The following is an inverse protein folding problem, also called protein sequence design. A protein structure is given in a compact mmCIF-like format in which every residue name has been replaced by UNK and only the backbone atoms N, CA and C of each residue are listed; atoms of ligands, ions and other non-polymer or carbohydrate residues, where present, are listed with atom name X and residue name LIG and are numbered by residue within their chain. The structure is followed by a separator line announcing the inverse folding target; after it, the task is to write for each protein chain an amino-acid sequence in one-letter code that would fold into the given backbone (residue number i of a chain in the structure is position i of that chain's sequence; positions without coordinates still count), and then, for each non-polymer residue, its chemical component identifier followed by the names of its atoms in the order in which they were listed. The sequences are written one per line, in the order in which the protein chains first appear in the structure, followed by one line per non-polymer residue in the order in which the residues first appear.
data_IF_981277945474
#
_entry.id   IF_981277945474
#
_cell.length_a   1.000
_cell.length_b   1.000
_cell.length_c   1.000
_cell.angle_alpha   90.00
_cell.angle_beta   90.00
_cell.angle_gamma   90.00
#
_symmetry.space_group_name_H-M   'P 1'
#
loop_
_entity.id
_entity.type
_entity.pdbx_description
1 polymer ?
#
# COMPACT_ATOMS: atom_id res chain seq x y z
N UNK A 1 -23.91 5.80 -6.22
CA UNK A 1 -23.43 6.09 -4.79
C UNK A 1 -22.11 4.90 -4.81
N UNK A 2 -23.61 3.75 -4.04
CA UNK A 2 -22.58 2.23 -3.62
C UNK A 2 -22.21 1.59 -5.11
N UNK A 3 -22.08 1.60 -6.15
CA UNK A 3 -21.83 1.17 -7.01
C UNK A 3 -20.30 1.61 -7.57
N UNK A 4 -20.27 2.78 -7.32
CA UNK A 4 -18.83 3.81 -7.68
C UNK A 4 -18.70 3.40 -6.43
N UNK A 5 -18.43 3.23 -5.36
CA UNK A 5 -17.56 2.61 -3.91
C UNK A 5 -17.20 1.47 -4.32
N UNK A 6 -17.94 0.79 -4.24
CA UNK A 6 -17.50 -0.69 -5.04
C UNK A 6 -16.78 -1.05 -5.89
N UNK A 7 -16.57 -0.54 -7.35
CA UNK A 7 -15.88 -0.71 -8.49
C UNK A 7 -14.79 0.11 -7.48
N UNK A 8 -14.19 1.53 -7.05
CA UNK A 8 -13.47 2.17 -6.80
C UNK A 8 -12.52 1.49 -5.49
N UNK A 9 -13.03 1.15 -4.69
CA UNK A 9 -12.40 -0.36 -3.65
C UNK A 9 -12.50 -1.12 -3.97
N UNK A 10 -12.66 -1.62 -4.79
CA UNK A 10 -12.11 -3.25 -5.35
C UNK A 10 -10.73 -3.10 -6.09
N UNK A 11 -10.89 -2.01 -7.14
CA UNK A 11 -10.01 -1.75 -7.60
C UNK A 11 -8.52 -1.24 -6.63
N UNK A 12 -9.15 -0.43 -6.07
CA UNK A 12 -7.51 -0.08 -4.67
C UNK A 12 -7.58 -1.30 -3.86
N UNK A 13 -7.97 -1.73 -3.67
CA UNK A 13 -8.43 -3.30 -2.75
C UNK A 13 -6.90 -4.19 -3.50
N UNK A 14 -7.51 -4.70 -4.77
CA UNK A 14 -6.72 -5.93 -5.67
C UNK A 14 -5.40 -4.98 -5.37
N UNK A 15 -5.12 -4.37 -5.73
CA UNK A 15 -3.54 -3.38 -5.84
C UNK A 15 -3.42 -2.97 -4.35
N UNK A 16 -3.53 -2.80 -3.28
CA UNK A 16 -3.11 -2.55 -1.67
C UNK A 16 -2.22 -4.01 -1.38
N UNK A 17 -3.68 -4.96 -1.94
CA UNK A 17 -3.37 -6.31 -1.21
C UNK A 17 -2.48 -6.77 -1.84
N UNK A 18 -2.44 -6.79 -3.39
CA UNK A 18 -1.10 -7.50 -4.16
C UNK A 18 0.07 -6.26 -3.57
N UNK A 19 0.20 -5.75 -3.52
CA UNK A 19 1.46 -4.67 -2.97
C UNK A 19 1.62 -5.23 -1.82
N UNK A 20 0.90 -5.25 -0.97
CA UNK A 20 1.37 -5.72 0.52
C UNK A 20 1.78 -7.56 0.69
N UNK A 21 1.41 -8.05 -0.53
CA UNK A 21 1.41 -9.37 -0.03
C UNK A 21 2.88 -9.34 -0.99
N UNK A 22 3.57 -8.68 -2.11
CA UNK A 22 4.74 -8.84 -2.99
C UNK A 22 5.44 -7.89 -1.90
N UNK A 23 5.19 -7.44 -1.10
CA UNK A 23 6.73 -6.40 -0.19
C UNK A 23 6.51 -7.17 1.17
N UNK A 24 5.44 -8.22 1.34
CA UNK A 24 5.54 -8.82 2.80
C UNK A 24 4.94 -7.63 4.08
N UNK A 25 4.07 -6.70 3.40
CA UNK A 25 4.21 -5.80 4.24
C UNK A 25 2.63 -6.20 5.73
N UNK A 26 2.66 -6.31 6.44
CA UNK A 26 1.66 -6.90 8.02
C UNK A 26 0.98 -5.63 7.49
N UNK A 27 -0.35 -6.02 7.80
CA UNK A 27 -1.41 -5.27 8.17
C UNK A 27 -1.23 -4.39 9.38
N UNK A 28 -0.47 -4.85 10.48
CA UNK A 28 -0.49 -4.03 11.67
C UNK A 28 0.44 -3.07 11.46
N UNK A 29 1.63 -3.72 10.62
CA UNK A 29 2.81 -2.34 10.03
C UNK A 29 2.61 -1.08 8.84
N UNK A 30 1.25 -1.35 8.48
CA UNK A 30 1.15 -0.87 6.87
C UNK A 30 0.67 1.23 7.19
N UNK A 31 1.38 1.46 6.55
CA UNK A 31 1.56 3.15 6.33
C UNK A 31 1.11 3.84 5.06
N UNK A 32 0.45 3.95 4.21
CA UNK A 32 0.01 4.72 2.67
C UNK A 32 1.22 4.78 2.29
N UNK A 33 2.46 5.73 2.60
CA UNK A 33 3.77 5.90 2.36
C UNK A 33 4.81 4.61 1.35
N UNK A 34 4.47 3.17 2.29
CA UNK A 34 5.07 2.03 1.23
C UNK A 34 4.65 2.08 0.09
N UNK A 35 3.11 1.99 -0.50
CA UNK A 35 2.27 1.54 -1.52
C UNK A 35 2.15 3.25 -2.54
N UNK A 36 2.69 4.41 -1.98
CA UNK A 36 2.43 5.65 -2.70
C UNK A 36 3.99 5.37 -3.73
N UNK A 37 5.46 5.73 -2.55
CA UNK A 37 5.97 5.41 -2.85
C UNK A 37 6.68 4.38 -4.07
N UNK A 38 6.08 3.00 -3.99
CA UNK A 38 5.95 2.46 -4.72
C UNK A 38 5.70 2.56 -6.22
N UNK A 39 4.29 3.49 -6.08
CA UNK A 39 3.44 3.91 -7.32
C UNK A 39 4.46 4.81 -7.89
N UNK A 40 4.99 6.06 -6.98
CA UNK A 40 5.71 6.87 -7.50
C UNK A 40 7.05 6.34 -8.43
N UNK A 41 8.18 5.44 -7.63
CA UNK A 41 9.17 5.02 -8.44
C UNK A 41 8.43 3.85 -9.40
N UNK A 42 7.59 3.26 -9.64
CA UNK A 42 7.11 2.39 -10.61
C UNK A 42 6.79 2.76 -11.89
N UNK A 43 6.22 4.00 -11.29
CA UNK A 43 5.36 4.94 -12.88
C UNK A 43 6.31 5.92 -13.11
N UNK A 44 7.20 6.72 -12.54
CA UNK A 44 8.40 7.33 -12.52
C UNK A 44 7.29 8.83 -12.36
N UNK A 45 6.57 8.86 -11.52
CA UNK A 45 6.15 10.01 -11.19
C UNK A 45 6.77 10.71 -10.39
N UNK A 46 7.13 12.03 -11.18
CA UNK A 46 7.44 13.23 -10.21
C UNK A 46 6.44 13.85 -9.35
N UNK A 47 6.85 13.91 -7.75
CA UNK A 47 5.94 14.39 -6.73
C UNK A 47 6.76 16.12 -6.10
N UNK A 48 5.89 17.15 -6.28
CA UNK A 48 6.30 18.24 -5.79
C UNK A 48 5.60 19.37 -4.97
N UNK A 49 5.89 19.90 -4.18
CA UNK A 49 5.79 20.94 -3.45
C UNK A 49 4.77 21.77 -3.85
N UNK A 50 4.05 22.63 -3.41
CA UNK A 50 3.15 24.28 -4.27
C UNK A 50 2.77 25.05 -2.84
N UNK A 51 2.80 26.13 -2.73
CA UNK A 51 2.17 26.82 -1.85
C UNK A 51 1.58 28.03 -2.75
N UNK A 52 0.78 28.93 -2.77
CA UNK A 52 -0.14 29.60 -4.02
C UNK A 52 -0.61 30.94 -3.00
N UNK A 53 -0.21 31.89 -2.97
CA UNK A 53 -0.39 32.90 -2.08
C UNK A 53 -2.05 33.46 -2.11
N UNK A 54 -2.53 33.37 -3.46
CA UNK A 54 -3.49 33.55 -3.91
C UNK A 54 -4.48 32.78 -4.37
N UNK A 55 -4.04 31.56 -4.59
CA UNK A 55 -4.85 30.41 -4.98
C UNK A 55 -5.20 29.25 -3.96
N UNK A 56 -6.11 28.85 -3.97
CA UNK A 56 -6.99 27.54 -2.92
C UNK A 56 -6.23 26.03 -3.68
N UNK A 57 -5.37 26.25 -4.44
CA UNK A 57 -4.88 24.62 -4.59
C UNK A 57 -4.31 23.80 -3.96
N UNK A 58 -5.70 22.72 -3.67
CA UNK A 58 -4.92 21.51 -2.47
C UNK A 58 -3.82 21.11 -3.22
N UNK A 59 -4.26 20.36 -4.74
CA UNK A 59 -3.44 19.25 -5.41
C UNK A 59 -4.01 19.61 -6.61
N UNK A 60 -2.73 18.56 -7.31
CA UNK A 60 -3.12 18.67 -8.99
C UNK A 60 -2.27 17.70 -9.59
N UNK A 61 -2.63 17.05 -10.64
CA UNK A 61 -2.30 15.63 -11.03
C UNK A 61 -2.26 16.32 -12.52
N UNK A 62 -0.96 16.30 -13.35
CA UNK A 62 -0.43 16.32 -14.48
C UNK A 62 -0.20 15.14 -15.32
N UNK A 63 -0.71 14.97 -16.39
CA UNK A 63 -0.32 13.79 -17.19
C UNK A 63 0.04 14.47 -18.88
N UNK A 64 1.27 14.57 -18.93
CA UNK A 64 1.82 15.62 -20.60
C UNK A 64 2.33 14.39 -21.79
N UNK A 65 3.48 14.90 -22.43
CA UNK A 65 4.35 14.24 -22.92
C UNK A 65 5.32 13.81 -22.39
N UNK A 66 6.09 14.77 -21.17
CA UNK A 66 7.21 15.16 -20.72
C UNK A 66 7.03 13.71 -19.43
N UNK A 67 5.82 13.24 -18.98
CA UNK A 67 5.36 12.94 -17.74
C UNK A 67 4.52 12.86 -17.14
N UNK A 68 4.55 12.57 -15.96
CA UNK A 68 3.23 12.16 -14.48
C UNK A 68 3.88 12.89 -13.64
N UNK A 69 3.17 14.18 -12.97
CA UNK A 69 3.32 14.73 -11.79
C UNK A 69 2.12 15.06 -10.98
N UNK A 70 2.26 14.96 -9.40
CA UNK A 70 1.63 15.68 -8.28
C UNK A 70 2.14 16.01 -7.49
N UNK A 71 1.32 17.12 -7.60
CA UNK A 71 1.58 18.50 -6.75
C UNK A 71 0.63 18.76 -5.33
N UNK A 72 0.53 19.25 -4.20
CA UNK A 72 0.62 19.17 -3.21
C UNK A 72 0.75 20.16 -2.05
N UNK A 73 0.02 21.56 -1.28
CA UNK A 73 -0.37 22.58 -1.13
C UNK A 73 0.97 21.86 0.24
N UNK A 74 1.86 22.76 0.30
CA UNK A 74 2.90 22.63 1.69
C UNK A 74 2.97 23.18 3.07
N UNK A 75 1.77 24.06 3.09
CA UNK A 75 1.71 24.69 4.53
C UNK A 75 -0.18 23.94 4.74
N UNK A 76 -0.30 22.83 4.41
CA UNK A 76 -1.13 22.41 4.69
C UNK A 76 -1.03 21.15 6.25
N UNK A 77 -1.61 20.65 7.03
CA UNK A 77 -1.54 19.94 7.90
C UNK A 77 -0.74 18.70 7.56
N UNK A 78 -0.13 17.51 7.96
CA UNK A 78 0.27 16.66 7.33
C UNK A 78 -0.59 15.25 6.81
N UNK A 79 -1.24 15.27 8.02
CA UNK A 79 -2.43 14.09 7.62
C UNK A 79 -3.46 14.78 6.02
N UNK A 80 -3.30 15.83 5.99
CA UNK A 80 -4.41 16.71 4.55
C UNK A 80 -3.35 16.64 3.27
N UNK A 81 -2.34 16.84 3.66
CA UNK A 81 -0.99 16.30 2.57
C UNK A 81 -1.38 15.11 2.09
N UNK A 82 -1.27 14.00 2.97
CA UNK A 82 -1.36 12.63 2.92
C UNK A 82 -2.46 12.12 2.32
N UNK A 83 -3.72 12.68 2.35
CA UNK A 83 -4.85 12.58 1.95
C UNK A 83 -4.68 13.16 0.20
N UNK A 84 -4.01 14.42 0.15
CA UNK A 84 -3.87 14.93 -1.29
C UNK A 84 -3.22 13.89 -1.78
N UNK A 85 -1.75 13.48 -1.84
CA UNK A 85 -1.14 12.78 -2.77
C UNK A 85 -1.77 11.68 -2.71
N UNK A 86 -2.68 10.41 -1.64
CA UNK A 86 -3.28 9.77 -2.34
C UNK A 86 -4.37 9.57 -3.31
N UNK A 87 -4.93 10.69 -3.08
CA UNK A 87 -6.26 11.44 -4.18
C UNK A 87 -5.50 11.69 -5.59
N UNK A 88 -4.60 12.72 -5.35
CA UNK A 88 -4.12 12.76 -6.54
C UNK A 88 -3.25 11.72 -7.66
N UNK A 89 -3.02 10.30 -6.84
CA UNK A 89 -2.88 8.79 -7.33
C UNK A 89 -3.57 8.50 -7.79
N UNK A 90 -5.05 8.61 -6.83
CA UNK A 90 -6.22 8.10 -7.26
C UNK A 90 -6.15 8.52 -8.56
N UNK A 91 -6.39 9.89 -9.28
CA UNK A 91 -6.84 10.55 -10.72
C UNK A 91 -6.16 9.77 -11.35
N UNK A 92 -4.52 9.65 -11.59
CA UNK A 92 -3.51 8.63 -12.13
C UNK A 92 -4.36 7.06 -12.13
N UNK A 93 -4.42 6.29 -11.26
CA UNK A 93 -4.76 5.36 -10.78
C UNK A 93 -6.11 4.78 -11.86
N UNK A 94 -7.31 5.72 -11.24
CA UNK A 94 -8.26 5.46 -11.76
C UNK A 94 -8.39 5.58 -13.42
N UNK A 95 -7.68 6.17 -13.95
CA UNK A 95 -7.64 6.68 -15.45
C UNK A 95 -8.23 7.74 -15.78
N UNK A 96 -8.36 9.03 -14.74
CA UNK A 96 -9.09 10.35 -14.76
C UNK A 96 -8.06 11.09 -15.73
N UNK A 97 -8.84 12.49 -16.40
CA UNK A 97 -8.64 13.41 -17.10
C UNK A 97 -7.07 14.07 -16.91
N UNK A 98 -5.80 13.72 -17.36
CA UNK A 98 -4.94 14.34 -17.10
C UNK A 98 -4.74 16.02 -16.51
N UNK A 99 -5.37 16.35 -16.75
CA UNK A 99 -6.16 17.74 -16.05
C UNK A 99 -7.00 18.52 -15.06
N UNK A 100 -6.91 17.62 -13.81
CA UNK A 100 -7.82 17.35 -12.80
C UNK A 100 -7.47 18.53 -11.82
N UNK A 101 -7.92 19.26 -11.04
CA UNK A 101 -7.24 20.66 -11.01
C UNK A 101 -8.10 20.55 -9.21
N UNK A 102 -7.80 20.07 -8.04
CA UNK A 102 -8.35 19.96 -6.76
C UNK A 102 -8.31 21.35 -6.32
N UNK A 103 -9.69 22.77 -6.72
CA UNK A 103 -10.44 23.62 -6.35
C UNK A 103 -11.02 24.27 -4.81
N UNK A 104 -10.74 24.53 -3.89
CA UNK A 104 -11.27 25.06 -2.84
C UNK A 104 -12.24 25.55 -2.82
N UNK A 105 -13.09 26.07 -3.76
CA UNK A 105 -14.07 27.33 -4.56
C UNK A 105 -14.76 26.83 -5.88
N UNK A 106 -15.47 25.73 -6.03
CA UNK A 106 -16.55 25.83 -6.19
C UNK A 106 -16.84 23.94 -6.62
N UNK A 107 -18.15 23.69 -6.14
CA UNK A 107 -19.09 22.93 -6.50
C UNK A 107 -19.08 22.32 -8.08
N UNK A 108 -17.45 21.32 -8.39
CA UNK A 108 -18.06 19.94 -9.08
C UNK A 108 -17.52 18.68 -8.27
N UNK A 109 -18.74 18.17 -7.52
CA UNK A 109 -18.88 16.74 -7.04
C UNK A 109 -19.06 15.97 -8.07
N UNK A 110 -17.97 16.18 -9.27
CA UNK A 110 -17.43 14.82 -9.78
C UNK A 110 -17.96 14.13 -9.37
N UNK A 111 -17.75 12.75 -10.70
CA UNK A 111 -18.01 11.06 -10.42
C UNK A 111 -16.38 11.06 -9.86
N UNK A 112 -15.52 12.07 -10.71
CA UNK A 112 -13.92 11.50 -10.51
C UNK A 112 -13.28 12.09 -9.56
N UNK A 113 -13.89 12.98 -8.99
CA UNK A 113 -13.70 13.57 -7.31
C UNK A 113 -14.17 12.84 -6.61
N UNK A 114 -15.10 12.21 -6.40
CA UNK A 114 -15.78 11.30 -5.48
C UNK A 114 -14.71 9.94 -5.46
N UNK A 115 -14.50 9.67 -6.76
CA UNK A 115 -13.77 8.11 -6.86
C UNK A 115 -12.38 8.06 -6.42
N UNK A 116 -11.71 9.27 -6.41
CA UNK A 116 -10.44 9.61 -6.04
C UNK A 116 -10.55 9.57 -4.69
N UNK A 117 -11.51 10.50 -3.97
CA UNK A 117 -11.48 10.62 -2.58
C UNK A 117 -11.73 9.06 -1.88
N UNK A 118 -12.71 8.12 -2.34
CA UNK A 118 -12.88 6.98 -2.11
C UNK A 118 -11.57 6.04 -2.19
N UNK A 119 -10.74 5.84 -3.55
CA UNK A 119 -9.50 5.60 -3.24
C UNK A 119 -8.58 5.69 -2.09
N UNK A 120 -8.12 7.25 -1.85
CA UNK A 120 -7.31 8.08 -1.58
C UNK A 120 -7.82 7.49 0.03
N UNK A 121 -9.41 7.45 0.49
CA UNK A 121 -9.70 7.07 1.99
C UNK A 121 -9.31 5.04 1.76
N UNK A 122 -9.47 4.88 1.23
CA UNK A 122 -9.18 3.09 1.13
C UNK A 122 -7.54 2.66 0.91
N UNK A 123 -6.85 3.69 0.35
CA UNK A 123 -5.12 3.33 0.25
C UNK A 123 -4.72 3.99 1.54
N UNK A 124 -5.11 4.74 2.49
CA UNK A 124 -4.88 5.55 3.73
C UNK A 124 -5.42 4.40 4.72
N UNK A 125 -6.38 3.65 4.66
CA UNK A 125 -6.93 3.02 5.64
C UNK A 125 -7.19 1.86 5.00
N UNK A 126 -6.68 0.69 4.77
CA UNK A 126 -7.53 -0.46 3.82
C UNK A 126 -8.30 -1.31 5.08
N UNK A 127 -9.38 -1.95 4.41
CA UNK A 127 -10.18 -2.87 5.45
C UNK A 127 -9.46 -3.74 6.36
N UNK A 128 -8.49 -4.84 6.38
CA UNK A 128 -7.59 -5.35 6.61
C UNK A 128 -6.59 -4.93 7.91
N UNK A 129 -5.93 -3.57 7.34
CA UNK A 129 -5.33 -2.99 8.09
C UNK A 129 -6.31 -2.42 9.32
N UNK A 130 -7.71 -1.59 9.02
CA UNK A 130 -8.51 -1.41 10.08
C UNK A 130 -9.23 -2.58 11.06
N UNK A 131 -9.31 -3.54 10.37
CA UNK A 131 -9.79 -4.75 10.70
C UNK A 131 -8.45 -5.04 11.62
N UNK A 132 -7.41 -5.14 11.29
CA UNK A 132 -5.97 -5.55 12.09
C UNK A 132 -5.73 -4.75 13.41
N UNK A 133 -5.94 -3.91 13.48
CA UNK A 133 -5.67 -2.53 14.31
C UNK A 133 -7.09 -2.26 15.52
N UNK A 134 -8.11 -2.34 14.87
CA UNK A 134 -9.51 -2.50 15.38
C UNK A 134 -10.19 -2.99 16.16
N UNK A 135 -9.81 -4.40 15.96
CA UNK A 135 -10.59 -5.38 15.95
C UNK A 135 -9.39 -6.30 16.85
N UNK A 136 -8.50 -6.63 15.89
CA UNK A 136 -7.62 -7.83 16.71
C UNK A 136 -6.36 -6.99 17.44
N UNK A 137 -6.14 -5.85 17.50
CA UNK A 137 -5.12 -5.19 18.79
C UNK A 137 -5.90 -4.36 19.45
N UNK A 138 -7.28 -3.80 19.32
CA UNK A 138 -8.35 -3.46 20.44
C UNK A 138 -7.74 -2.04 20.58
N UNK A 139 -7.11 -1.31 19.36
CA UNK A 139 -6.88 0.04 19.08
C UNK A 139 -7.70 1.47 19.34
N UNK A 140 -7.17 2.01 20.25
CA UNK A 140 -8.27 3.23 20.95
C UNK A 140 -8.06 4.14 19.26
N UNK A 141 -9.31 5.28 18.89
CA UNK A 141 -9.59 5.69 17.88
C UNK A 141 -8.78 6.91 17.43
N UNK A 142 -7.90 7.19 18.61
CA UNK A 142 -6.67 8.55 18.99
C UNK A 142 -5.55 7.59 18.31
N UNK A 143 -4.98 6.26 18.77
CA UNK A 143 -4.29 5.36 18.41
C UNK A 143 -4.01 5.68 16.99
N UNK A 144 -5.47 4.88 16.26
CA UNK A 144 -5.48 4.22 14.70
C UNK A 144 -5.17 5.66 14.08
N UNK A 145 -6.08 6.95 14.48
CA UNK A 145 -5.92 8.06 13.55
C UNK A 145 -3.92 8.52 13.29
N UNK A 146 -3.35 8.48 14.53
CA UNK A 146 -2.42 9.21 15.09
C UNK A 146 -1.50 7.77 13.89
N UNK A 147 -1.38 6.40 14.13
CA UNK A 147 -0.39 5.39 13.69
C UNK A 147 -0.84 5.67 11.61
N UNK A 148 -1.77 5.85 11.79
CA UNK A 148 -1.97 6.09 9.86
C UNK A 148 -2.05 7.11 9.43
N UNK A 149 -1.86 8.12 10.24
CA UNK A 149 -1.29 9.55 10.00
C UNK A 149 -3.08 10.33 9.06
N UNK A 150 -3.91 10.04 9.69
CA UNK A 150 -5.42 10.46 9.09
C UNK A 150 -5.90 11.85 9.81
N UNK A 151 -6.86 12.60 10.01
CA UNK A 151 -7.61 13.19 10.34
C UNK A 151 -8.91 12.21 10.81
N UNK A 152 -9.27 12.92 12.29
CA UNK A 152 -10.67 12.36 13.19
C UNK A 152 -11.96 12.24 12.06
N UNK A 153 -12.12 12.80 10.90
CA UNK A 153 -13.43 13.10 10.02
C UNK A 153 -12.96 11.69 9.14
N UNK A 154 -11.95 11.53 8.87
CA UNK A 154 -11.38 11.17 7.03
C UNK A 154 -11.09 9.18 8.05
N UNK A 155 -10.79 8.86 9.61
CA UNK A 155 -11.22 7.68 10.04
C UNK A 155 -13.23 7.58 10.43
N UNK A 156 -13.46 8.24 10.66
CA UNK A 156 -15.01 8.50 11.18
C UNK A 156 -15.52 7.98 9.49
N UNK A 157 -15.55 8.93 8.46
CA UNK A 157 -16.07 8.43 7.30
C UNK A 157 -16.02 7.10 6.58
N UNK A 158 -14.90 7.12 7.00
CA UNK A 158 -14.35 5.64 6.03
C UNK A 158 -14.28 4.30 7.26
N UNK A 159 -14.72 4.74 8.13
CA UNK A 159 -15.47 3.38 9.12
C UNK A 159 -17.16 3.40 8.24
N UNK A 160 -17.81 4.36 8.21
CA UNK A 160 -18.92 4.04 8.16
C UNK A 160 -19.10 3.75 6.50
N UNK A 161 -18.43 4.26 5.67
CA UNK A 161 -18.07 3.59 4.48
C UNK A 161 -18.05 2.11 4.63
N UNK A 162 -17.18 1.64 4.92
CA UNK A 162 -17.00 0.51 5.54
C UNK A 162 -18.37 -0.37 5.82
N UNK A 163 -18.66 -0.49 6.79
CA UNK A 163 -19.75 -1.16 7.66
C UNK A 163 -20.88 -0.71 6.75
N UNK A 164 -21.21 0.14 6.31
CA UNK A 164 -22.83 0.44 5.15
C UNK A 164 -22.26 -0.44 4.03
N UNK A 165 -21.28 -0.77 3.76
CA UNK A 165 -21.07 -1.59 2.35
C UNK A 165 -21.25 -2.69 2.49
N UNK A 166 -20.23 -3.24 3.74
CA UNK A 166 -20.23 -4.81 4.45
C UNK A 166 -21.39 -5.44 4.70
N UNK A 167 -22.33 -4.73 6.25
CA UNK A 167 -23.45 -4.92 6.79
C UNK A 167 -24.71 -4.77 6.23
N UNK A 168 -24.45 -3.42 5.26
CA UNK A 168 -25.66 -3.48 4.45
C UNK A 168 -26.87 -2.86 5.49
N UNK A 169 -26.62 -2.28 6.70
CA UNK A 169 -27.10 -1.59 7.60
C UNK A 169 -27.37 -0.21 8.00
N UNK A 170 -28.53 0.11 8.83
CA UNK A 170 -28.87 1.72 8.96
C UNK A 170 -28.15 2.47 9.25
N UNK A 171 -27.74 3.61 8.74
CA UNK A 171 -26.87 4.72 9.03
C UNK A 171 -27.04 4.92 10.23
N UNK A 172 -28.36 4.96 11.22
CA UNK A 172 -28.19 5.75 12.49
C UNK A 172 -27.05 4.54 13.62
N UNK A 173 -27.32 2.91 13.52
CA UNK A 173 -26.50 2.49 13.98
C UNK A 173 -25.01 2.38 13.75
N UNK A 174 -24.91 2.08 12.62
CA UNK A 174 -23.15 2.60 12.24
C UNK A 174 -22.53 3.90 12.94
N UNK A 175 -23.30 5.12 12.83
CA UNK A 175 -22.77 6.39 13.41
C UNK A 175 -22.61 6.01 14.71
N UNK A 176 -23.87 5.88 15.21
CA UNK A 176 -23.59 5.70 16.65
C UNK A 176 -22.54 5.01 17.37
N UNK A 177 -21.92 3.63 16.36
CA UNK A 177 -21.47 3.06 17.32
C UNK A 177 -19.85 3.93 16.65
N UNK A 178 -19.80 4.08 16.07
CA UNK A 178 -18.60 4.94 15.84
C UNK A 178 -18.11 6.25 16.83
N UNK A 179 -19.42 7.08 16.78
CA UNK A 179 -19.57 8.21 18.03
C UNK A 179 -19.08 7.47 18.93
N UNK A 180 -19.51 6.57 19.39
CA UNK A 180 -18.78 5.96 21.09
C UNK A 180 -17.88 5.35 21.11
N UNK A 181 -16.82 5.09 19.51
CA UNK A 181 -15.48 4.41 19.55
C UNK A 181 -14.50 5.42 19.48
N UNK A 182 -15.09 7.00 19.10
CA UNK A 182 -14.47 8.32 19.32
C UNK A 182 -14.20 8.93 20.65
N UNK A 183 -15.09 8.22 21.36
CA UNK A 183 -15.11 8.59 23.26
C UNK A 183 -14.47 7.53 23.87
N UNK A 184 -14.03 6.45 22.84
CA UNK A 184 -12.84 5.30 23.83
C UNK A 184 -14.04 4.14 24.07
N UNK A 185 -15.55 4.02 23.49
CA UNK A 185 -16.21 2.66 23.48
C UNK A 185 -16.35 1.84 22.66
N UNK A 186 -15.10 1.43 22.69
CA UNK A 186 -15.31 0.34 21.27
C UNK A 186 -15.89 -1.28 21.17
N UNK A 187 -16.81 -1.44 21.95
CA UNK A 187 -17.71 -2.83 22.20
C UNK A 187 -18.82 -2.62 21.27
N UNK A 188 -18.98 -1.36 20.79
CA UNK A 188 -19.79 -1.55 19.53
C UNK A 188 -19.28 -1.56 18.00
N UNK A 189 -18.29 -0.85 17.88
CA UNK A 189 -17.07 -1.08 16.58
C UNK A 189 -17.06 -2.52 16.56
N UNK A 190 -16.54 -2.73 17.89
CA UNK A 190 -15.73 -4.29 17.69
C UNK A 190 -16.90 -5.31 17.16
N UNK A 191 -18.01 -5.03 17.92
CA UNK A 191 -19.12 -6.06 17.32
C UNK A 191 -19.66 -6.15 15.40
N UNK A 192 -19.60 -4.75 15.35
CA UNK A 192 -19.46 -4.62 13.70
C UNK A 192 -18.62 -5.16 12.85
N UNK A 193 -17.19 -5.67 13.64
CA UNK A 193 -15.96 -5.76 12.82
C UNK A 193 -16.47 -7.69 13.16
N UNK A 194 -16.47 -8.13 14.16
CA UNK A 194 -17.12 -9.43 14.63
C UNK A 194 -18.44 -9.73 13.55
N UNK A 195 -18.95 -8.93 12.81
CA UNK A 195 -19.94 -9.45 11.77
C UNK A 195 -19.23 -9.24 10.40
N UNK A 196 -18.49 -8.75 10.09
CA UNK A 196 -17.45 -8.65 8.91
C UNK A 196 -16.27 -8.83 8.42
N UNK A 197 -15.58 -9.41 9.87
CA UNK A 197 -13.63 -9.60 9.74
C UNK A 197 -13.62 -10.73 8.54
N UNK A 198 -14.56 -11.76 8.46
CA UNK A 198 -14.65 -13.11 7.91
C UNK A 198 -14.55 -12.69 6.25
N UNK A 199 -15.70 -11.68 5.54
CA UNK A 199 -15.34 -11.88 4.68
C UNK A 199 -13.86 -10.97 4.03
N UNK A 200 -13.41 -9.74 4.89
CA UNK A 200 -12.38 -8.97 4.84
C UNK A 200 -10.73 -9.81 4.53
N UNK A 201 -10.76 -11.14 5.63
CA UNK A 201 -9.88 -11.86 6.13
C UNK A 201 -10.00 -12.57 4.57
N UNK A 202 -10.85 -12.99 4.36
CA UNK A 202 -10.83 -13.79 3.11
C UNK A 202 -10.47 -13.47 1.78
N UNK A 203 -10.79 -12.00 1.47
CA UNK A 203 -10.42 -10.88 0.26
C UNK A 203 -8.98 -10.75 0.25
N UNK A 204 -8.35 -10.79 1.75
CA UNK A 204 -7.23 -10.91 1.60
C UNK A 204 -6.65 -12.19 1.68
N UNK A 205 -6.44 -13.23 2.34
CA UNK A 205 -6.32 -14.69 2.09
C UNK A 205 -6.01 -14.91 0.76
N UNK A 206 -6.93 -14.73 0.03
CA UNK A 206 -7.07 -15.56 -1.59
C UNK A 206 -5.81 -14.86 -2.41
N UNK A 207 -5.65 -13.68 -2.08
CA UNK A 207 -4.51 -12.39 -2.64
C UNK A 207 -3.35 -13.33 -2.66
N UNK A 208 -2.35 -14.35 -3.33
CA UNK A 208 -1.12 -14.37 -3.42
C UNK A 208 0.28 -13.92 -3.71
N UNK A 209 0.99 -14.24 -3.02
CA UNK A 209 1.93 -12.59 -3.31
C UNK A 209 2.77 -13.43 -4.31
N UNK A 210 3.26 -12.52 -5.53
CA UNK A 210 4.32 -13.13 -6.36
C UNK A 210 5.88 -12.84 -5.76
N UNK A 211 6.77 -14.37 -6.36
CA UNK A 211 7.52 -14.84 -5.87
C UNK A 211 8.71 -13.70 -6.32
N UNK A 212 8.90 -13.61 -7.45
CA UNK A 212 9.80 -13.24 -8.17
C UNK A 212 9.83 -11.40 -7.45
N UNK A 213 8.45 -10.90 -7.28
CA UNK A 213 8.42 -10.11 -6.75
C UNK A 213 8.79 -9.64 -5.33
N UNK A 214 8.71 -10.67 -4.82
CA UNK A 214 9.33 -10.45 -3.29
C UNK A 214 10.81 -10.69 -3.35
N UNK A 215 11.65 -11.35 -3.89
CA UNK A 215 12.69 -11.80 -4.33
C UNK A 215 13.32 -10.12 -4.89
N UNK A 216 12.64 -9.83 -5.77
CA UNK A 216 13.06 -8.50 -6.46
C UNK A 216 12.73 -7.16 -5.26
N UNK A 217 11.80 -6.78 -4.27
CA UNK A 217 11.91 -6.02 -3.44
C UNK A 217 12.78 -6.14 -2.29
N UNK A 218 13.14 -7.29 -1.79
CA UNK A 218 13.94 -7.65 -0.86
C UNK A 218 15.58 -7.71 -0.99
N UNK A 219 15.93 -7.71 -2.42
CA UNK A 219 17.10 -7.14 -3.23
C UNK A 219 17.04 -5.59 -3.41
N UNK A 220 16.35 -5.03 -2.95
CA UNK A 220 16.22 -3.50 -3.11
C UNK A 220 16.25 -2.98 -2.02
N UNK A 221 16.45 -3.52 -0.50
CA UNK A 221 16.67 -3.92 0.61
C UNK A 221 18.19 -4.32 1.18
N UNK A 222 18.37 -5.43 0.65
CA UNK A 222 19.68 -5.94 1.19
C UNK A 222 20.83 -6.54 0.09
N UNK A 223 20.12 -6.18 -0.87
CA UNK A 223 20.94 -5.94 -1.88
C UNK A 223 21.54 -7.65 -2.36
N UNK A 224 21.33 -8.75 -1.93
CA UNK A 224 21.46 -10.40 -1.69
C UNK A 224 21.00 -11.00 -1.14
N UNK A 225 19.82 -12.00 -1.54
CA UNK A 225 19.11 -13.51 -1.04
C UNK A 225 19.48 -14.66 -1.77
N UNK A 226 19.03 -15.09 -0.69
CA UNK A 226 19.53 -16.88 -0.99
C UNK A 226 18.79 -18.03 -1.31
N UNK A 227 18.23 -19.12 -1.28
CA UNK A 227 17.88 -20.14 -1.03
C UNK A 227 17.27 -20.58 0.13
N UNK A 228 17.67 -20.09 0.99
CA UNK A 228 17.86 -20.20 2.50
C UNK A 228 16.36 -19.22 2.90
N UNK A 229 15.89 -18.43 1.95
CA UNK A 229 14.80 -17.65 2.28
C UNK A 229 14.11 -17.78 1.02
N UNK A 230 14.59 -18.14 -0.38
CA UNK A 230 13.39 -17.86 -1.07
C UNK A 230 14.15 -19.65 -2.13
N UNK A 231 13.45 -20.27 -1.74
CA UNK A 231 13.76 -22.02 -1.83
C UNK A 231 13.56 -22.15 -3.60
N UNK A 232 13.06 -21.32 -4.57
CA UNK A 232 12.68 -21.10 -5.69
C UNK A 232 14.23 -20.29 -6.37
N UNK A 233 15.12 -19.92 -5.93
CA UNK A 233 16.11 -20.13 -6.39
C UNK A 233 16.96 -21.00 -6.27
N UNK A 234 16.48 -22.30 -6.34
CA UNK A 234 17.51 -23.39 -6.67
C UNK A 234 17.19 -23.13 -8.26
N UNK A 235 15.79 -23.08 -8.88
CA UNK A 235 15.40 -23.36 -9.68
C UNK A 235 16.44 -22.57 -11.08
N UNK A 236 16.75 -23.21 -11.97
CA UNK A 236 17.32 -22.58 -13.24
C UNK A 236 16.22 -21.99 -13.81
N UNK A 237 15.03 -21.79 -14.25
CA UNK A 237 14.06 -21.10 -14.71
C UNK A 237 13.48 -19.60 -13.92
N UNK A 238 13.48 -19.72 -12.76
CA UNK A 238 13.94 -18.62 -11.90
C UNK A 238 14.52 -17.53 -12.08
N UNK A 239 15.74 -18.75 -11.58
CA UNK A 239 16.86 -17.35 -12.00
C UNK A 239 17.54 -17.02 -13.17
N UNK A 240 16.69 -17.34 -14.57
CA UNK A 240 17.18 -16.92 -15.89
C UNK A 240 15.64 -15.90 -15.72
N UNK A 241 14.96 -15.61 -14.98
CA UNK A 241 13.45 -14.70 -14.68
C UNK A 241 14.01 -13.82 -14.18
N UNK A 242 14.94 -13.65 -12.91
CA UNK A 242 15.33 -12.94 -12.49
C UNK A 242 16.51 -12.17 -13.34
N UNK A 243 17.17 -12.93 -13.98
CA UNK A 243 18.12 -12.29 -14.51
C UNK A 243 17.79 -10.97 -15.63
N UNK A 244 16.19 -11.32 -16.15
CA UNK A 244 15.99 -9.93 -17.22
C UNK A 244 15.39 -8.79 -16.61
N UNK A 245 15.58 -8.77 -14.63
CA UNK A 245 15.17 -7.75 -14.50
C UNK A 245 17.02 -6.45 -14.84
N UNK A 246 16.70 -5.21 -14.61
CA UNK A 246 17.84 -4.48 -14.45
C UNK A 246 18.84 -4.64 -13.27
N UNK A 247 19.76 -4.46 -13.45
CA UNK A 247 21.16 -5.12 -12.59
C UNK A 247 21.11 -5.89 -11.64
N UNK A 248 20.37 -7.20 -11.92
CA UNK A 248 20.77 -8.29 -11.22
C UNK A 248 21.26 -9.66 -12.00
N UNK A 249 22.21 -10.67 -10.78
CA UNK A 249 22.94 -11.12 -11.25
C UNK A 249 22.79 -12.60 -10.26
N UNK A 250 22.39 -13.58 -11.17
CA UNK A 250 22.39 -14.61 -10.24
C UNK A 250 23.05 -15.42 -10.50
N UNK A 251 23.12 -17.15 -9.45
CA UNK A 251 24.01 -18.33 -9.68
C UNK A 251 23.64 -19.10 -8.24
N UNK A 252 24.22 -20.68 -8.85
CA UNK A 252 24.39 -21.53 -7.94
C UNK A 252 25.55 -21.70 -7.50
N UNK A 253 25.80 -21.89 -5.74
CA UNK A 253 26.99 -22.66 -5.39
C UNK A 253 26.59 -23.94 -4.93
N UNK A 254 27.49 -25.13 -4.99
CA UNK A 254 27.50 -26.14 -4.66
C UNK A 254 29.18 -26.44 -3.88
N UNK A 255 28.44 -27.14 -2.75
CA UNK A 255 29.93 -27.60 -2.26
C UNK A 255 28.97 -29.11 -1.39
N UNK A 256 29.67 -30.67 -1.34
CA UNK A 256 29.68 -31.40 -0.57
C UNK A 256 28.43 -32.21 -0.56
N UNK A 257 27.40 -31.83 -1.47
CA UNK A 257 25.87 -32.47 -1.38
C UNK A 257 24.92 -31.25 -0.94
N UNK A 258 25.44 -30.35 -0.75
CA UNK A 258 24.45 -28.78 -0.75
C UNK A 258 24.47 -28.13 -2.09
N UNK A 259 23.39 -27.26 -2.27
CA UNK A 259 23.23 -26.31 -3.05
C UNK A 259 22.50 -25.30 -2.02
N UNK A 260 23.20 -24.10 -2.34
CA UNK A 260 22.70 -22.23 -2.47
C UNK A 260 22.49 -21.38 -3.52
N UNK A 261 21.35 -21.47 -3.87
CA UNK A 261 20.85 -21.11 -5.07
C UNK A 261 21.05 -19.06 -4.95
N UNK A 262 21.38 -18.55 -5.42
CA UNK A 262 21.51 -16.74 -5.05
C UNK A 262 21.92 -15.60 -5.98
N UNK A 263 20.81 -14.45 -5.40
CA UNK A 263 20.96 -13.72 -6.60
C UNK A 263 21.18 -12.00 -5.65
N UNK A 264 21.59 -11.17 -6.74
CA UNK A 264 22.47 -9.71 -6.10
C UNK A 264 22.21 -8.89 -6.97
N UNK A 265 22.45 -7.84 -6.53
CA UNK A 265 22.37 -6.44 -7.31
C UNK A 265 23.76 -6.22 -8.07
N UNK A 266 23.79 -5.79 -9.11
CA UNK A 266 24.98 -6.34 -9.85
C UNK A 266 25.52 -4.30 -9.71
N UNK A 267 25.32 -3.98 -9.38
CA UNK A 267 25.53 -2.27 -9.16
C UNK A 267 25.65 -1.94 -7.45
N UNK A 268 25.55 -3.20 -6.69
CA UNK A 268 25.81 -2.69 -5.48
C UNK A 268 27.16 -3.81 -4.76
N UNK A 269 27.11 -5.04 -5.27
CA UNK A 269 27.85 -6.03 -5.00
C UNK A 269 28.67 -6.83 -6.07
N UNK A 270 29.88 -7.08 -6.48
CA UNK A 270 30.57 -7.66 -7.05
C UNK A 270 30.37 -9.24 -6.96
N UNK A 271 30.20 -9.95 -8.22
CA UNK A 271 29.92 -11.53 -8.06
C UNK A 271 30.95 -12.26 -7.34
N UNK A 272 32.13 -11.44 -6.88
CA UNK A 272 33.12 -11.69 -5.88
C UNK A 272 32.55 -12.25 -4.61
N UNK A 273 31.76 -10.46 -4.11
CA UNK A 273 31.40 -10.98 -2.93
C UNK A 273 30.12 -11.56 -2.41
N UNK A 274 29.04 -11.67 -3.67
CA UNK A 274 28.32 -12.60 -3.72
C UNK A 274 28.45 -13.98 -3.50
N UNK A 275 29.34 -14.66 -4.19
CA UNK A 275 29.70 -15.62 -3.73
C UNK A 275 30.57 -15.84 -2.47
N UNK A 276 31.07 -15.28 -2.09
CA UNK A 276 32.08 -14.99 -0.74
C UNK A 276 30.39 -15.50 0.33
N UNK A 277 29.62 -14.66 0.22
CA UNK A 277 28.08 -14.75 1.09
C UNK A 277 27.69 -15.81 0.65
N UNK A 278 27.38 -16.80 0.00
CA UNK A 278 26.64 -17.35 -0.80
C UNK A 278 27.92 -19.15 -0.03
N UNK A 279 29.17 -19.01 0.05
CA UNK A 279 29.25 -19.75 0.63
C UNK A 279 29.89 -20.06 2.14
N UNK A 280 29.67 -18.75 2.68
CA UNK A 280 29.83 -19.07 4.39
C UNK A 280 28.44 -19.32 4.88
N UNK A 281 26.70 -19.29 3.73
CA UNK A 281 26.01 -19.51 4.61
C UNK A 281 25.78 -21.57 4.28
N UNK A 282 26.67 -22.14 3.19
CA UNK A 282 26.81 -23.58 3.06
C UNK A 282 28.10 -23.72 4.19
N UNK A 283 28.77 -22.51 4.41
CA UNK A 283 29.49 -23.18 5.78
C UNK A 283 29.28 -23.27 6.66
N UNK A 284 28.38 -22.44 7.60
CA UNK A 284 27.10 -22.48 8.87
C UNK A 284 26.32 -23.59 8.61
N UNK A 285 25.56 -24.15 7.31
CA UNK A 285 24.81 -24.98 7.78
C UNK A 285 25.37 -26.60 7.68
N UNK A 286 26.54 -26.40 7.63
CA UNK A 286 27.66 -27.82 8.07
C UNK A 286 28.05 -27.87 9.67
N UNK A 287 27.17 -26.73 10.64
CA UNK A 287 27.35 -27.19 11.97
C UNK A 287 26.01 -27.29 12.41
#
# INVERSE_FOLDING_TARGET
MRDVYTRVTQIARDQIYQFMKDNQVSPLNYHFHYYFDDCIQKFNIKVMEHHFTNRKIEGLTMIDEDGISISYESQNPQVKQNFTKCHELGHYILGHSGNQFTEMSNNKDTLDESEANFFSAYILMPDIVLLSKIYYRLDSFKQVMTELSVSADALKFRLQDLFRYRLKRDNQKVSSAICQYQIGLSKAVLNLFEEAHAEIEDEYRVVEGNVLAKVLNRLRECYFVASTEFPELLENSFRKELEQEDDIGTWLEYDFGQSVGYAWRTDKLTAKQAKLRAKTILLLEKR
#
